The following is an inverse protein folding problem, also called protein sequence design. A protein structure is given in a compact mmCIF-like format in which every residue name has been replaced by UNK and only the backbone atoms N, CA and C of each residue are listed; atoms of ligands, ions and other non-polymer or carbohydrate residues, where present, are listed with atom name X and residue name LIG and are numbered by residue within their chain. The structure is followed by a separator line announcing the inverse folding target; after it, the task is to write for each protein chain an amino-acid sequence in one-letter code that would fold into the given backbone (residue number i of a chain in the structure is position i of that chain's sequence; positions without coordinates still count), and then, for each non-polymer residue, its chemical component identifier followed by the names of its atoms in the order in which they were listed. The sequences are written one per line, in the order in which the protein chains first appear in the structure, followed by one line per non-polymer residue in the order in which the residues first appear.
data_IF_043936369932
#
_entry.id   IF_043936369932
#
_cell.length_a   1.000
_cell.length_b   1.000
_cell.length_c   1.000
_cell.angle_alpha   90.00
_cell.angle_beta   90.00
_cell.angle_gamma   90.00
#
_symmetry.space_group_name_H-M   'P 1'
#
loop_
_entity.id
_entity.type
_entity.pdbx_description
1 polymer ?
#
# COMPACT_ATOMS: atom_id res chain seq x y z
N UNK A 1 31.13 26.17 19.38
CA UNK A 1 30.58 27.27 19.60
C UNK A 1 28.57 27.23 19.50
N UNK A 2 28.30 28.19 19.42
CA UNK A 2 26.43 27.53 19.69
C UNK A 2 25.94 28.98 19.57
N UNK A 3 24.70 28.44 18.09
CA UNK A 3 24.33 29.70 17.34
C UNK A 3 22.78 29.62 17.65
N UNK A 4 22.77 30.83 18.00
CA UNK A 4 21.04 31.28 18.08
C UNK A 4 20.69 31.82 16.75
N UNK A 5 19.65 31.59 15.86
CA UNK A 5 20.08 31.89 14.41
C UNK A 5 18.39 31.89 14.27
N UNK A 6 17.93 33.40 13.38
CA UNK A 6 16.89 34.34 13.66
C UNK A 6 16.59 34.83 15.03
N UNK A 7 17.70 34.95 15.70
CA UNK A 7 17.80 35.27 17.57
C UNK A 7 17.13 36.25 18.01
N UNK A 8 16.14 37.48 17.10
CA UNK A 8 15.74 39.11 16.72
C UNK A 8 16.45 39.89 17.56
N UNK A 9 15.88 40.45 18.91
CA UNK A 9 16.58 41.41 19.64
C UNK A 9 16.75 40.56 20.98
N UNK A 10 16.25 39.17 20.81
CA UNK A 10 16.80 38.45 22.62
C UNK A 10 17.67 37.32 22.35
N UNK A 11 18.54 37.24 21.45
CA UNK A 11 19.57 36.16 21.77
C UNK A 11 19.72 35.44 23.07
N UNK A 12 19.40 33.96 23.00
CA UNK A 12 19.69 33.01 23.80
C UNK A 12 20.58 32.92 24.38
N UNK A 13 21.21 33.66 26.03
CA UNK A 13 22.12 33.31 26.54
C UNK A 13 23.47 32.55 26.60
N UNK A 14 24.30 32.33 26.37
CA UNK A 14 25.40 31.79 26.28
C UNK A 14 25.45 31.13 24.57
N UNK A 15 24.58 31.88 24.10
CA UNK A 15 24.49 31.75 22.02
C UNK A 15 24.97 32.57 21.36
N UNK A 16 25.72 32.58 20.33
CA UNK A 16 26.42 33.97 19.01
C UNK A 16 24.48 34.06 18.73
N UNK A 17 23.76 35.26 18.97
CA UNK A 17 22.78 35.80 17.95
C UNK A 17 23.30 35.80 16.73
N UNK A 18 22.67 35.16 15.56
CA UNK A 18 22.13 35.77 14.06
C UNK A 18 21.21 36.07 13.33
N UNK A 19 21.56 37.06 12.79
CA UNK A 19 19.90 37.87 12.40
C UNK A 19 19.97 38.66 11.33
N UNK A 20 19.44 38.42 10.16
CA UNK A 20 19.71 39.44 8.86
C UNK A 20 19.83 40.85 9.14
N UNK A 21 18.97 41.60 9.83
CA UNK A 21 18.69 42.23 10.85
C UNK A 21 19.50 43.00 12.07
N UNK A 22 20.23 44.03 11.91
CA UNK A 22 20.99 44.36 12.83
C UNK A 22 20.26 45.16 14.24
N UNK A 23 20.33 44.05 15.11
CA UNK A 23 19.13 44.12 16.40
C UNK A 23 19.84 44.50 17.56
N UNK A 24 19.93 44.91 18.44
CA UNK A 24 20.01 44.47 19.95
C UNK A 24 20.48 43.02 20.26
N UNK A 25 21.34 42.52 20.66
CA UNK A 25 21.42 41.23 21.17
C UNK A 25 22.26 40.12 19.32
N UNK A 26 21.89 40.68 18.70
CA UNK A 26 22.76 40.11 17.48
C UNK A 26 23.80 40.60 17.27
N UNK A 27 25.26 39.63 17.02
CA UNK A 27 26.29 39.63 17.24
C UNK A 27 27.08 39.26 15.35
N UNK A 28 26.20 38.70 15.26
CA UNK A 28 26.54 38.36 13.54
C UNK A 28 25.53 39.00 12.95
N UNK A 29 25.84 39.81 11.89
CA UNK A 29 24.54 39.98 11.12
C UNK A 29 24.63 39.32 9.58
N UNK A 30 23.47 38.30 9.50
CA UNK A 30 23.45 37.23 8.13
C UNK A 30 22.82 36.90 7.61
N UNK A 31 22.49 36.76 6.63
CA UNK A 31 21.11 36.56 5.88
C UNK A 31 20.73 34.55 6.24
N UNK A 32 20.00 33.99 6.29
CA UNK A 32 20.05 32.86 6.71
C UNK A 32 19.97 31.77 5.02
N UNK A 33 19.22 32.92 4.36
CA UNK A 33 19.07 32.40 2.41
C UNK A 33 20.66 32.58 1.71
N UNK A 34 21.53 32.89 2.80
CA UNK A 34 22.86 32.99 2.26
C UNK A 34 24.03 32.18 3.20
N UNK A 35 25.06 31.63 2.27
CA UNK A 35 25.97 31.05 3.41
C UNK A 35 26.54 31.45 4.75
N UNK A 36 26.66 31.42 5.59
CA UNK A 36 26.72 31.39 7.02
C UNK A 36 28.08 32.09 7.17
N UNK A 37 28.25 32.66 7.81
CA UNK A 37 29.56 33.45 8.11
C UNK A 37 30.39 32.88 9.37
N UNK A 38 30.35 31.56 9.04
CA UNK A 38 31.00 30.36 9.89
C UNK A 38 31.91 29.50 9.27
N UNK A 39 32.92 29.02 10.16
CA UNK A 39 33.67 28.03 9.29
C UNK A 39 32.85 26.56 9.59
N UNK A 40 33.26 25.57 8.49
CA UNK A 40 33.13 24.02 8.34
C UNK A 40 32.93 23.10 9.46
N UNK A 41 31.95 22.55 10.20
CA UNK A 41 32.34 22.04 11.48
C UNK A 41 32.88 22.55 12.59
N UNK A 42 32.63 23.86 12.65
CA UNK A 42 32.59 24.46 14.07
C UNK A 42 32.10 24.71 15.07
N UNK A 43 30.23 24.94 15.01
CA UNK A 43 29.12 24.64 15.59
C UNK A 43 28.21 23.53 16.32
N UNK A 44 28.31 23.39 17.38
CA UNK A 44 28.12 22.23 18.63
C UNK A 44 26.97 22.13 18.96
N UNK A 45 25.87 23.29 18.82
CA UNK A 45 24.63 23.56 19.21
C UNK A 45 23.45 24.63 18.24
N UNK A 46 22.64 24.43 17.51
CA UNK A 46 22.02 25.57 17.50
C UNK A 46 20.92 25.41 17.18
N UNK A 47 19.91 27.03 17.71
CA UNK A 47 18.62 26.85 18.52
C UNK A 47 18.18 27.62 17.28
N UNK A 48 16.97 27.59 16.70
CA UNK A 48 16.38 28.30 15.49
C UNK A 48 14.80 28.45 16.05
N UNK A 49 14.22 29.39 16.66
CA UNK A 49 12.80 30.14 17.08
C UNK A 49 12.15 31.00 16.02
N UNK A 50 11.23 30.12 15.29
CA UNK A 50 10.48 31.11 14.40
C UNK A 50 11.06 31.96 13.35
N UNK A 51 12.11 31.50 12.80
CA UNK A 51 13.16 31.92 12.03
C UNK A 51 13.00 31.35 10.45
N UNK A 52 12.47 29.87 10.80
CA UNK A 52 12.77 29.10 9.31
C UNK A 52 11.79 28.80 8.51
N UNK A 53 10.57 29.60 8.92
CA UNK A 53 9.34 29.71 8.19
C UNK A 53 9.50 30.81 7.43
N UNK A 54 10.53 31.37 7.35
CA UNK A 54 10.86 32.92 7.04
C UNK A 54 11.77 32.89 5.56
N UNK A 55 12.65 31.37 5.43
CA UNK A 55 13.57 31.22 4.49
C UNK A 55 12.76 31.31 3.27
N UNK A 56 13.70 31.20 1.99
CA UNK A 56 12.76 31.28 0.70
C UNK A 56 13.29 29.80 0.12
N UNK A 57 14.91 29.43 0.64
CA UNK A 57 14.84 28.15 0.18
C UNK A 57 15.39 27.43 1.39
N UNK A 58 14.35 26.61 2.04
CA UNK A 58 14.17 25.71 3.48
C UNK A 58 16.11 24.44 2.99
N UNK A 59 16.09 24.02 1.94
CA UNK A 59 17.00 22.87 1.81
C UNK A 59 18.67 23.46 1.37
N UNK A 60 18.61 24.96 1.09
CA UNK A 60 19.79 25.57 1.06
C UNK A 60 20.27 25.98 2.76
N UNK A 61 18.88 26.51 3.22
CA UNK A 61 19.58 26.57 4.70
C UNK A 61 19.68 25.62 5.82
N UNK A 62 19.03 24.32 5.45
CA UNK A 62 19.43 23.20 5.99
C UNK A 62 20.91 22.57 6.15
N UNK A 63 21.14 23.35 4.43
CA UNK A 63 22.46 22.58 3.60
C UNK A 63 23.91 23.62 4.42
N UNK A 64 23.38 24.54 5.16
CA UNK A 64 24.53 25.73 5.32
C UNK A 64 24.70 25.51 7.19
N UNK A 65 23.44 25.18 7.65
CA UNK A 65 23.55 24.75 8.85
C UNK A 65 24.08 22.98 9.05
N UNK A 66 24.02 22.44 8.55
CA UNK A 66 24.63 21.37 8.44
C UNK A 66 26.36 21.55 8.19
N UNK A 67 26.72 22.16 7.17
CA UNK A 67 28.18 22.32 7.17
C UNK A 67 28.78 23.02 8.02
N UNK A 68 28.25 23.99 8.44
CA UNK A 68 28.75 24.98 9.91
C UNK A 68 28.75 24.13 10.90
N UNK A 69 27.52 22.93 11.38
CA UNK A 69 27.29 22.00 12.31
C UNK A 69 28.69 20.75 12.21
N UNK A 70 29.35 20.52 13.23
CA UNK A 70 29.96 19.78 13.92
C UNK A 70 28.95 18.29 13.33
N UNK A 71 29.71 16.99 13.39
CA UNK A 71 29.24 15.46 13.56
C UNK A 71 28.67 15.63 15.15
N UNK A 72 27.65 15.02 15.39
CA UNK A 72 26.62 15.06 16.81
C UNK A 72 26.43 16.79 17.29
N UNK A 73 26.52 17.78 16.55
CA UNK A 73 26.04 18.58 17.04
C UNK A 73 24.82 19.00 17.07
N UNK A 74 23.97 19.18 17.75
CA UNK A 74 22.31 19.88 17.94
C UNK A 74 21.91 20.75 17.55
N UNK A 75 20.51 20.35 16.71
CA UNK A 75 19.71 21.45 16.35
C UNK A 75 18.55 21.58 16.83
N UNK A 76 18.16 22.44 17.65
CA UNK A 76 16.67 22.74 18.25
C UNK A 76 15.78 23.52 17.45
N UNK A 77 14.66 23.30 16.56
CA UNK A 77 13.88 23.85 15.73
C UNK A 77 12.74 24.42 16.30
N UNK A 78 12.25 25.34 16.86
CA UNK A 78 10.92 26.12 17.45
C UNK A 78 10.37 26.41 16.10
N UNK A 79 8.65 26.31 15.58
CA UNK A 79 8.31 26.82 14.53
C UNK A 79 6.94 26.49 14.30
N UNK A 80 5.92 27.85 13.86
CA UNK A 80 4.28 27.07 13.72
C UNK A 80 4.25 25.52 13.11
N UNK A 81 2.97 25.67 13.75
CA UNK A 81 2.64 24.05 13.26
C UNK A 81 2.12 24.36 12.06
N UNK A 82 1.89 23.54 10.57
CA UNK A 82 1.48 24.15 9.70
C UNK A 82 -0.23 23.99 9.43
N UNK A 83 -0.86 23.40 10.11
CA UNK A 83 -2.20 23.08 10.11
C UNK A 83 -3.06 24.50 10.77
N UNK A 84 -2.57 25.34 11.54
CA UNK A 84 -2.66 26.39 12.22
C UNK A 84 -2.76 28.19 11.16
N UNK A 85 -4.04 28.34 11.02
CA UNK A 85 -4.71 29.06 9.94
C UNK A 85 -3.89 30.40 10.45
N UNK A 86 -3.70 30.51 11.73
CA UNK A 86 -3.11 32.05 11.16
C UNK A 86 -1.33 32.15 10.54
N UNK A 87 -0.78 30.84 10.68
CA UNK A 87 0.24 30.63 10.47
C UNK A 87 0.21 30.40 8.69
N UNK A 88 -0.73 29.56 8.12
CA UNK A 88 -1.26 29.79 6.94
C UNK A 88 -1.63 31.00 6.25
N UNK A 89 -2.41 32.14 7.08
CA UNK A 89 -2.72 33.24 6.48
C UNK A 89 -1.41 34.35 6.37
N UNK A 90 -0.35 34.46 7.15
CA UNK A 90 0.49 35.06 7.00
C UNK A 90 1.56 34.74 5.92
N UNK A 91 1.47 35.89 4.87
CA UNK A 91 1.96 36.28 4.22
C UNK A 91 3.73 36.22 3.72
N UNK A 92 4.25 36.21 5.02
CA UNK A 92 6.30 35.81 5.99
C UNK A 92 6.53 34.79 5.90
N UNK A 93 5.10 34.08 6.08
CA UNK A 93 5.36 32.68 6.33
C UNK A 93 5.85 31.65 4.87
N UNK A 94 7.08 31.16 4.22
CA UNK A 94 7.30 30.72 3.40
C UNK A 94 7.37 29.48 3.23
N UNK A 95 7.99 29.04 4.57
CA UNK A 95 8.12 27.50 4.49
C UNK A 95 6.89 26.73 5.50
N UNK A 96 6.67 25.49 5.62
CA UNK A 96 5.64 24.90 5.99
C UNK A 96 6.50 23.88 7.17
N UNK A 97 5.77 23.71 8.35
CA UNK A 97 6.60 22.55 9.14
C UNK A 97 5.20 21.75 9.53
N UNK A 98 6.00 20.47 10.02
CA UNK A 98 4.69 19.45 10.81
C UNK A 98 5.77 18.00 10.86
N UNK A 99 5.18 17.01 11.28
CA UNK A 99 5.64 15.95 11.55
C UNK A 99 6.30 15.26 10.51
N UNK A 100 6.34 15.66 9.45
CA UNK A 100 6.88 14.79 7.96
C UNK A 100 8.12 15.81 7.40
N UNK A 101 8.30 16.82 7.88
CA UNK A 101 9.09 17.88 7.20
C UNK A 101 10.89 17.62 7.77
N UNK A 102 11.27 16.94 9.29
CA UNK A 102 12.27 16.38 9.06
C UNK A 102 13.01 15.15 8.17
N UNK A 103 11.77 14.55 7.92
CA UNK A 103 12.40 13.51 6.70
C UNK A 103 13.19 13.06 5.66
N UNK A 104 12.51 14.75 5.40
CA UNK A 104 13.66 15.08 4.18
C UNK A 104 15.22 15.68 4.16
N UNK A 105 15.34 15.30 5.62
CA UNK A 105 17.33 15.60 5.92
C UNK A 105 17.59 14.98 6.39
N UNK A 106 17.34 13.40 6.05
CA UNK A 106 17.97 12.29 6.39
C UNK A 106 17.85 11.06 5.82
N UNK A 107 18.33 10.34 5.01
CA UNK A 107 18.20 9.05 4.61
C UNK A 107 18.20 7.87 5.44
N UNK A 108 17.96 7.82 7.14
CA UNK A 108 17.57 6.84 7.62
C UNK A 108 16.18 6.35 7.61
N UNK A 109 16.41 5.36 7.62
CA UNK A 109 15.44 4.47 7.28
C UNK A 109 14.27 4.41 8.74
N UNK A 110 14.40 4.80 9.65
CA UNK A 110 14.24 4.72 11.01
C UNK A 110 14.19 6.16 11.56
N UNK A 111 13.43 6.55 12.87
CA UNK A 111 13.74 7.76 13.72
C UNK A 111 13.35 6.88 15.10
N UNK A 112 13.62 7.74 16.19
CA UNK A 112 13.04 7.41 17.82
C UNK A 112 11.91 7.80 18.12
N UNK A 113 10.80 8.01 17.23
CA UNK A 113 9.36 8.49 17.45
C UNK A 113 8.38 7.64 16.76
N UNK A 114 7.39 7.55 17.83
CA UNK A 114 6.20 6.71 17.55
C UNK A 114 5.43 6.98 15.68
N UNK A 115 5.62 5.97 15.04
CA UNK A 115 5.05 5.63 13.94
C UNK A 115 3.56 6.12 13.60
N UNK A 116 2.82 6.15 14.41
CA UNK A 116 1.69 6.96 14.71
C UNK A 116 1.50 8.47 14.13
N UNK A 117 2.90 8.86 14.83
CA UNK A 117 2.91 10.88 14.65
C UNK A 117 3.26 10.80 13.15
N UNK A 118 3.79 9.91 12.12
CA UNK A 118 3.98 10.14 10.97
C UNK A 118 3.83 9.05 10.06
N UNK A 119 2.80 8.02 10.19
CA UNK A 119 2.57 7.55 8.89
C UNK A 119 1.66 7.76 7.74
N UNK A 120 2.38 7.11 6.78
CA UNK A 120 1.90 7.65 5.68
C UNK A 120 2.21 6.44 4.89
N UNK A 121 0.69 6.12 3.59
CA UNK A 121 0.82 4.79 3.13
C UNK A 121 2.10 4.67 1.92
N UNK A 122 2.51 5.53 1.39
CA UNK A 122 3.41 5.58 0.25
C UNK A 122 4.25 6.08 0.58
N UNK A 123 4.84 6.57 2.08
CA UNK A 123 5.88 7.11 2.74
C UNK A 123 6.27 6.07 3.95
N UNK A 124 6.44 4.85 3.79
CA UNK A 124 6.53 3.84 5.24
C UNK A 124 8.26 4.40 5.72
N UNK A 125 8.94 4.35 5.57
CA UNK A 125 10.28 4.51 6.24
C UNK A 125 10.39 6.18 6.15
N UNK A 126 11.11 6.17 7.87
CA UNK A 126 11.10 7.80 8.27
C UNK A 126 11.94 8.17 6.55
N UNK A 127 12.90 8.20 6.31
CA UNK A 127 13.73 9.09 5.92
C UNK A 127 13.78 9.15 4.76
N UNK A 128 13.27 10.05 3.76
CA UNK A 128 13.03 10.51 2.51
C UNK A 128 14.07 11.72 2.26
N UNK A 129 14.69 12.13 2.60
CA UNK A 129 16.37 12.87 1.59
C UNK A 129 16.62 12.10 0.29
N UNK A 130 16.72 11.00 -0.34
CA UNK A 130 16.55 10.47 -1.33
C UNK A 130 15.22 10.43 -2.29
N UNK A 131 14.41 10.66 -1.59
CA UNK A 131 12.96 10.71 -2.55
C UNK A 131 13.02 11.17 -3.65
N UNK A 132 12.28 11.14 -4.61
CA UNK A 132 11.81 11.93 -5.76
C UNK A 132 13.10 12.58 -6.62
N UNK A 133 14.47 11.04 -6.72
CA UNK A 133 15.52 11.81 -7.47
C UNK A 133 16.25 12.45 -6.68
N UNK A 134 16.13 12.97 -5.42
CA UNK A 134 16.71 13.83 -4.68
C UNK A 134 17.82 13.68 -3.99
N UNK A 135 18.75 14.31 -3.62
CA UNK A 135 19.85 13.47 -2.71
C UNK A 135 20.47 14.94 -2.19
N UNK A 136 20.25 15.82 -1.08
CA UNK A 136 20.65 17.06 -0.51
C UNK A 136 22.22 17.02 0.21
N UNK A 137 22.59 15.22 0.32
CA UNK A 137 23.67 15.17 0.87
C UNK A 137 23.21 15.32 2.33
N UNK A 138 22.25 15.44 3.28
CA UNK A 138 21.65 15.76 4.37
C UNK A 138 22.01 14.77 5.08
N UNK A 139 22.02 14.47 6.35
CA UNK A 139 22.07 13.21 7.27
C UNK A 139 22.05 14.50 9.12
N UNK A 140 20.87 15.14 8.93
CA UNK A 140 19.91 15.29 10.18
C UNK A 140 19.03 14.73 10.58
N UNK A 141 19.39 14.10 11.96
CA UNK A 141 18.37 13.05 12.09
C UNK A 141 17.94 13.46 13.77
N UNK A 142 16.24 12.85 13.52
CA UNK A 142 15.57 13.42 14.36
C UNK A 142 15.68 12.53 15.80
N UNK A 143 15.89 12.77 16.89
CA UNK A 143 15.98 12.22 18.36
C UNK A 143 14.72 12.63 18.63
N UNK A 144 13.90 13.93 18.87
CA UNK A 144 12.89 14.02 19.44
C UNK A 144 11.60 15.09 18.68
N UNK A 145 10.20 14.81 18.84
CA UNK A 145 9.56 16.04 18.27
C UNK A 145 8.23 16.25 19.35
N UNK A 146 7.98 17.45 19.59
CA UNK A 146 7.14 17.74 20.65
C UNK A 146 6.13 18.34 19.74
N UNK A 147 4.98 18.80 20.34
CA UNK A 147 3.84 19.27 20.22
C UNK A 147 3.09 20.03 20.93
N UNK A 148 3.25 21.39 21.11
CA UNK A 148 2.58 22.24 21.49
C UNK A 148 1.07 22.41 20.73
N UNK A 149 -0.30 22.18 21.88
CA UNK A 149 -1.24 22.59 21.86
C UNK A 149 -2.39 23.86 22.18
N UNK A 150 -3.35 24.26 21.33
CA UNK A 150 -3.83 25.20 21.78
C UNK A 150 -4.45 24.66 23.37
N UNK A 151 -4.62 26.05 24.34
CA UNK A 151 -5.02 25.93 25.81
C UNK A 151 -5.94 24.54 25.50
N UNK A 152 -7.38 25.02 25.08
CA UNK A 152 -8.26 24.02 25.46
C UNK A 152 -8.07 21.97 24.69
N UNK A 153 -7.17 22.19 24.01
CA UNK A 153 -6.54 20.29 23.76
C UNK A 153 -5.85 19.95 25.15
N UNK A 154 -4.89 20.88 25.22
CA UNK A 154 -3.76 20.37 26.40
C UNK A 154 -4.12 19.26 27.42
N UNK A 155 -5.62 19.30 27.79
CA UNK A 155 -5.88 18.06 29.03
C UNK A 155 -6.45 17.30 28.07
N UNK A 156 -6.80 16.71 27.10
CA UNK A 156 -6.62 15.62 26.27
C UNK A 156 -6.16 14.78 26.21
N UNK A 157 -6.32 13.19 26.09
CA UNK A 157 -5.23 11.85 26.11
C UNK A 157 -4.50 12.07 24.76
N UNK A 158 -3.12 11.92 25.13
CA UNK A 158 -2.32 12.19 23.62
C UNK A 158 -2.29 11.64 22.80
N UNK A 159 -3.52 10.22 23.12
CA UNK A 159 -3.66 9.90 22.22
C UNK A 159 -4.99 10.30 20.96
N UNK A 160 -5.64 11.22 21.73
CA UNK A 160 -6.91 11.61 20.93
C UNK A 160 -6.28 13.35 20.68
N UNK A 161 -5.31 14.04 21.01
CA UNK A 161 -4.50 14.82 20.99
C UNK A 161 -3.89 14.27 19.42
N UNK A 162 -3.30 13.38 19.23
CA UNK A 162 -2.41 13.25 17.60
C UNK A 162 -3.53 12.99 16.84
N UNK A 163 -4.79 12.31 16.82
CA UNK A 163 -5.84 11.63 16.09
C UNK A 163 -6.33 13.58 15.50
N UNK A 164 -6.77 13.95 16.45
CA UNK A 164 -7.03 15.83 16.07
C UNK A 164 -5.92 16.87 15.47
N UNK A 165 -5.19 16.62 16.11
CA UNK A 165 -3.94 16.94 15.66
C UNK A 165 -3.63 16.83 13.64
N UNK A 166 -3.92 15.66 13.50
CA UNK A 166 -3.43 14.95 12.14
C UNK A 166 -4.90 15.47 11.48
N UNK A 167 -6.08 15.39 11.97
CA UNK A 167 -7.59 15.72 11.65
C UNK A 167 -8.24 17.51 11.03
N UNK A 168 -7.48 17.87 12.11
CA UNK A 168 -8.03 18.97 12.18
C UNK A 168 -7.28 20.27 12.51
N UNK A 169 -7.47 21.77 12.21
CA UNK A 169 -7.00 22.44 12.04
C UNK A 169 -6.95 23.39 13.22
N UNK A 170 -6.00 24.17 13.50
CA UNK A 170 -6.04 25.30 14.80
C UNK A 170 -5.50 23.99 15.79
N UNK A 171 -5.43 22.87 16.54
CA UNK A 171 -5.37 21.74 17.64
C UNK A 171 -3.99 22.41 17.87
N UNK A 172 -2.85 21.95 17.25
CA UNK A 172 -1.76 22.14 17.67
C UNK A 172 -1.07 24.15 16.93
N UNK A 173 -0.78 24.48 17.66
CA UNK A 173 0.18 25.78 17.10
C UNK A 173 1.49 25.67 17.04
N UNK A 174 2.00 25.22 17.47
CA UNK A 174 3.93 24.92 17.53
C UNK A 174 4.45 23.64 17.63
N UNK A 175 5.79 22.99 16.58
CA UNK A 175 5.94 22.16 16.96
C UNK A 175 7.55 22.61 16.81
N UNK A 176 8.15 21.78 17.75
CA UNK A 176 10.01 21.37 17.92
C UNK A 176 10.20 20.15 17.78
N UNK A 177 11.20 20.28 17.14
CA UNK A 177 11.97 19.26 16.26
C UNK A 177 13.39 19.48 17.32
N UNK A 178 13.84 18.43 18.30
CA UNK A 178 15.46 18.14 18.08
C UNK A 178 15.86 17.48 17.19
N UNK A 179 17.18 17.81 17.14
CA UNK A 179 18.12 17.05 15.65
C UNK A 179 19.38 16.97 15.98
N UNK A 180 19.81 15.60 15.40
CA UNK A 180 21.49 15.78 15.53
C UNK A 180 22.20 15.92 14.27
N UNK A 181 23.23 16.06 14.20
CA UNK A 181 23.58 16.24 12.58
C UNK A 181 24.77 14.79 12.52
N UNK A 182 24.97 14.09 11.96
CA UNK A 182 25.15 12.76 11.63
C UNK A 182 25.94 13.20 10.24
N UNK A 183 27.62 13.16 10.62
CA UNK A 183 28.29 13.25 9.49
C UNK A 183 29.23 11.43 8.89
N UNK A 184 29.39 10.86 10.00
CA UNK A 184 29.82 9.61 10.17
C UNK A 184 28.96 8.02 9.79
N UNK A 185 29.65 7.57 9.00
CA UNK A 185 28.68 6.33 8.90
C UNK A 185 28.85 5.29 10.07
N UNK A 186 28.20 5.06 10.93
CA UNK A 186 28.39 5.08 12.00
C UNK A 186 26.58 4.66 12.37
N UNK A 187 26.27 3.88 12.11
CA UNK A 187 25.04 3.29 12.17
C UNK A 187 24.43 3.16 14.17
N UNK A 188 25.48 2.72 14.07
CA UNK A 188 25.37 1.88 15.71
C UNK A 188 25.47 2.77 16.65
N UNK A 189 26.51 3.71 16.38
CA UNK A 189 26.69 4.84 17.34
C UNK A 189 25.69 5.52 17.05
N UNK A 190 24.58 5.69 16.58
CA UNK A 190 23.03 6.12 16.26
C UNK A 190 21.71 5.63 16.63
N UNK A 191 21.92 4.25 16.64
CA UNK A 191 21.28 3.59 17.60
C UNK A 191 21.60 3.75 19.26
N UNK A 192 22.96 3.72 19.43
CA UNK A 192 23.46 3.38 20.87
C UNK A 192 22.74 5.10 21.42
N UNK A 193 22.98 5.86 20.72
CA UNK A 193 22.40 7.50 21.22
C UNK A 193 20.88 7.52 21.34
N UNK A 194 20.25 6.69 20.31
CA UNK A 194 18.62 7.17 20.57
C UNK A 194 18.12 5.98 21.41
N UNK A 195 18.88 5.12 21.91
CA UNK A 195 18.51 3.69 23.04
C UNK A 195 18.58 4.83 24.42
N UNK A 196 19.55 5.87 24.38
CA UNK A 196 19.98 6.59 25.86
C UNK A 196 19.36 7.86 25.42
N UNK A 197 18.28 7.79 24.87
CA UNK A 197 17.45 9.60 24.82
C UNK A 197 17.20 10.02 26.37
N UNK A 198 16.68 9.37 27.44
CA UNK A 198 16.28 9.61 28.44
C UNK A 198 17.57 10.65 29.06
N UNK A 199 18.80 10.12 29.48
CA UNK A 199 20.23 11.07 29.42
C UNK A 199 20.54 11.88 28.12
N UNK A 200 19.83 12.13 27.64
CA UNK A 200 20.21 12.96 26.20
C UNK A 200 20.71 14.59 26.52
N UNK A 201 21.74 15.33 26.74
CA UNK A 201 21.36 17.15 26.72
C UNK A 201 20.32 17.72 26.28
N UNK A 202 19.15 17.51 25.94
CA UNK A 202 18.27 18.17 25.16
C UNK A 202 18.21 19.82 25.22
N UNK A 203 18.46 20.55 24.17
CA UNK A 203 18.50 21.86 24.46
C UNK A 203 16.87 22.45 24.80
N UNK A 204 17.13 23.11 26.35
CA UNK A 204 15.83 23.25 26.90
C UNK A 204 15.43 24.69 27.15
N UNK A 205 14.90 25.62 26.75
CA UNK A 205 15.00 27.11 26.40
C UNK A 205 13.76 27.66 27.43
N UNK A 206 14.14 28.69 28.46
CA UNK A 206 13.43 28.89 28.76
C UNK A 206 11.66 29.35 28.75
N UNK A 207 11.74 29.67 26.68
CA UNK A 207 10.21 29.38 26.79
C UNK A 207 10.01 28.19 26.40
N UNK A 208 10.63 27.27 26.17
CA UNK A 208 10.31 26.19 26.10
C UNK A 208 9.36 25.29 27.48
N UNK A 209 10.67 25.42 28.66
CA UNK A 209 10.09 25.59 29.61
C UNK A 209 8.23 25.90 30.03
N UNK A 210 8.77 27.01 29.79
CA UNK A 210 7.43 28.38 30.21
C UNK A 210 6.10 27.32 29.16
N UNK A 211 6.50 27.26 27.99
CA UNK A 211 5.35 26.79 27.01
C UNK A 211 4.68 25.26 27.74
N UNK A 212 5.59 24.43 28.51
CA UNK A 212 5.44 23.20 28.83
C UNK A 212 4.44 23.29 30.37
N UNK A 213 4.63 24.17 31.05
CA UNK A 213 4.52 24.47 32.16
C UNK A 213 2.98 25.64 31.94
N UNK A 214 2.83 26.26 31.53
CA UNK A 214 1.71 27.05 30.58
C UNK A 214 0.40 25.85 30.28
N UNK A 215 0.90 25.06 29.26
CA UNK A 215 -0.39 23.43 29.10
C UNK A 215 -0.09 22.87 30.36
N UNK A 216 0.34 22.58 31.13
CA UNK A 216 -0.38 21.86 32.26
C UNK A 216 -0.75 22.69 33.81
N UNK A 217 -0.53 24.61 33.60
CA UNK A 217 -1.62 25.06 34.23
C UNK A 217 -2.68 25.22 33.99
N UNK A 218 -2.96 25.47 32.23
CA UNK A 218 -4.62 25.76 31.80
C UNK A 218 -5.79 24.93 32.76
N UNK A 219 -6.82 25.47 33.08
CA UNK A 219 -7.80 25.22 33.50
C UNK A 219 -8.83 25.09 32.34
N UNK A 220 -9.69 23.81 32.09
CA UNK A 220 -10.36 23.48 30.86
C UNK A 220 -11.56 24.83 31.33
N UNK A 221 -11.76 25.38 30.02
CA UNK A 221 -12.75 26.44 30.09
C UNK A 221 -14.13 25.39 29.70
N UNK A 222 -14.80 25.82 30.33
CA UNK A 222 -16.08 25.17 30.34
C UNK A 222 -17.04 24.54 28.71
N UNK A 223 -16.23 24.80 27.75
CA UNK A 223 -16.26 24.58 26.18
C UNK A 223 -15.99 23.28 26.14
N UNK A 224 -17.19 22.19 25.87
CA UNK A 224 -16.66 20.61 25.57
C UNK A 224 -15.87 20.28 24.46
N UNK A 225 -15.01 21.08 24.35
CA UNK A 225 -14.16 21.05 22.85
C UNK A 225 -14.06 19.27 22.65
N UNK A 226 -13.86 18.75 23.87
CA UNK A 226 -14.06 16.91 23.60
C UNK A 226 -15.30 16.59 22.84
N UNK A 227 -16.24 17.19 23.27
CA UNK A 227 -17.59 16.97 22.90
C UNK A 227 -17.76 16.87 21.40
N UNK A 228 -17.18 18.00 20.85
CA UNK A 228 -17.37 18.41 19.89
C UNK A 228 -16.37 17.88 18.80
N UNK A 229 -15.11 17.59 19.30
CA UNK A 229 -14.15 16.63 18.65
C UNK A 229 -14.70 15.33 18.76
N UNK A 230 -15.54 14.34 19.69
CA UNK A 230 -15.62 13.04 19.73
C UNK A 230 -16.76 13.13 18.64
N UNK A 231 -17.68 14.33 18.56
CA UNK A 231 -18.95 14.27 17.31
C UNK A 231 -18.32 14.37 16.18
N UNK A 232 -17.17 15.04 16.12
CA UNK A 232 -16.57 15.40 14.77
C UNK A 232 -16.00 14.25 13.82
N UNK A 233 -15.20 13.77 14.95
CA UNK A 233 -14.32 12.23 14.50
C UNK A 233 -15.31 11.02 14.49
N UNK A 234 -15.86 11.12 15.46
CA UNK A 234 -17.27 9.89 15.35
C UNK A 234 -18.18 9.89 14.17
N UNK A 235 -18.53 11.51 13.56
CA UNK A 235 -19.05 11.55 12.06
C UNK A 235 -18.36 11.24 10.54
N UNK A 236 -17.00 11.55 10.81
CA UNK A 236 -15.67 10.88 10.31
C UNK A 236 -15.59 9.33 10.37
N UNK A 237 -15.36 8.76 11.27
CA UNK A 237 -15.07 7.33 11.89
C UNK A 237 -16.58 6.81 10.87
N UNK A 238 -17.64 7.02 11.05
CA UNK A 238 -19.07 6.53 10.56
C UNK A 238 -19.11 6.70 9.28
N UNK A 239 -18.26 7.89 8.40
CA UNK A 239 -18.32 7.90 6.90
C UNK A 239 -17.18 7.03 6.18
N UNK A 240 -16.04 6.53 7.37
CA UNK A 240 -14.98 5.55 7.14
C UNK A 240 -15.48 4.17 6.82
N UNK A 241 -16.62 4.54 7.95
CA UNK A 241 -17.09 2.66 8.38
C UNK A 241 -18.53 2.38 7.02
N UNK A 242 -18.60 3.58 6.70
CA UNK A 242 -19.81 3.48 5.78
C UNK A 242 -19.77 3.02 4.35
N UNK A 243 -18.02 3.54 3.88
CA UNK A 243 -17.67 3.48 2.66
C UNK A 243 -16.79 1.75 2.93
N UNK A 244 -16.33 1.52 3.92
CA UNK A 244 -15.82 0.37 4.12
C UNK A 244 -16.75 -1.15 3.64
N UNK A 245 -17.81 -0.63 4.86
CA UNK A 245 -19.28 -1.21 4.48
C UNK A 245 -19.86 -0.93 2.79
N UNK A 246 -19.39 -0.02 2.13
CA UNK A 246 -20.14 -0.17 0.55
C UNK A 246 -19.07 -1.23 -0.21
N UNK A 247 -17.98 -0.99 0.54
CA UNK A 247 -16.63 -1.72 -0.30
C UNK A 247 -16.92 -3.27 0.31
N UNK A 248 -17.17 -3.75 1.27
CA UNK A 248 -17.56 -5.11 1.55
C UNK A 248 -18.63 -5.80 1.01
N UNK A 249 -19.79 -4.59 0.62
CA UNK A 249 -20.89 -5.10 -0.04
C UNK A 249 -20.69 -5.13 -1.58
N UNK A 250 -19.93 -4.73 -1.93
CA UNK A 250 -19.36 -4.88 -3.52
C UNK A 250 -18.57 -5.72 -3.92
N UNK A 251 -17.64 -6.41 -3.17
CA UNK A 251 -16.74 -7.18 -2.68
C UNK A 251 -17.44 -8.46 -2.80
N UNK A 252 -18.80 -8.70 -1.70
CA UNK A 252 -19.14 -10.26 -1.57
C UNK A 252 -20.07 -10.31 -2.67
N UNK A 253 -20.74 -8.94 -3.13
CA UNK A 253 -21.48 -9.07 -4.71
C UNK A 253 -20.87 -9.51 -5.51
N UNK A 254 -19.27 -8.90 -5.64
CA UNK A 254 -18.58 -9.66 -6.89
C UNK A 254 -18.50 -11.20 -6.61
N UNK A 255 -18.31 -11.85 -4.85
CA UNK A 255 -17.82 -12.96 -4.76
C UNK A 255 -18.81 -13.38 -5.10
N UNK A 256 -20.17 -13.50 -4.41
CA UNK A 256 -21.49 -13.92 -4.61
C UNK A 256 -21.78 -14.36 -6.28
N UNK A 257 -21.16 -13.16 -7.31
CA UNK A 257 -21.36 -12.89 -8.75
C UNK A 257 -20.12 -13.87 -9.34
N UNK A 258 -19.12 -14.13 -8.82
CA UNK A 258 -17.73 -15.54 -9.01
C UNK A 258 -18.01 -16.42 -8.33
N UNK A 259 -18.66 -16.96 -7.54
CA UNK A 259 -19.14 -18.04 -6.83
C UNK A 259 -20.19 -18.25 -8.12
N UNK A 260 -21.22 -17.74 -8.27
CA UNK A 260 -22.60 -18.29 -9.28
C UNK A 260 -22.18 -18.53 -10.66
N UNK A 261 -20.74 -17.90 -11.22
CA UNK A 261 -20.26 -17.82 -12.54
C UNK A 261 -19.14 -19.24 -12.49
N UNK A 262 -18.65 -19.67 -11.52
CA UNK A 262 -17.31 -20.48 -11.49
C UNK A 262 -17.33 -21.81 -10.04
N UNK A 263 -18.41 -22.62 -9.49
CA UNK A 263 -18.67 -23.62 -9.05
C UNK A 263 -19.34 -24.43 -9.36
N UNK A 264 -18.49 -25.45 -9.90
CA UNK A 264 -19.13 -27.02 -9.78
C UNK A 264 -17.91 -27.94 -8.70
N UNK A 265 -18.53 -28.33 -8.04
CA UNK A 265 -18.01 -29.00 -6.88
C UNK A 265 -16.26 -29.90 -7.65
N UNK A 266 -15.34 -29.77 -6.89
CA UNK A 266 -14.15 -30.98 -6.76
C UNK A 266 -14.50 -32.09 -7.16
N UNK A 267 -13.60 -32.87 -8.24
CA UNK A 267 -13.68 -34.26 -8.46
C UNK A 267 -13.79 -35.15 -7.60
N UNK A 268 -14.37 -35.90 -6.84
CA UNK A 268 -14.66 -37.27 -5.79
C UNK A 268 -13.20 -37.77 -6.13
N UNK A 269 -12.53 -37.77 -4.74
CA UNK A 269 -10.80 -38.16 -4.37
C UNK A 269 -10.73 -39.37 -5.47
N UNK A 270 -11.51 -40.63 -5.39
CA UNK A 270 -11.26 -41.89 -5.84
C UNK A 270 -11.20 -41.74 -7.71
N UNK A 271 -11.52 -40.82 -8.44
CA UNK A 271 -11.91 -40.66 -9.20
C UNK A 271 -10.92 -39.60 -10.06
N UNK A 272 -10.73 -38.75 -8.94
CA UNK A 272 -9.16 -37.54 -9.15
C UNK A 272 -7.94 -38.68 -9.59
N UNK A 273 -8.12 -39.80 -8.42
CA UNK A 273 -6.99 -40.59 -8.28
C UNK A 273 -6.55 -41.78 -9.89
N UNK A 274 -7.90 -41.87 -10.23
CA UNK A 274 -8.18 -42.77 -11.67
C UNK A 274 -7.98 -41.69 -12.84
N UNK A 275 -8.49 -40.49 -13.05
CA UNK A 275 -7.86 -39.70 -13.77
C UNK A 275 -6.31 -39.44 -13.78
N UNK A 276 -5.67 -39.20 -12.54
CA UNK A 276 -4.33 -39.25 -13.06
C UNK A 276 -3.63 -40.51 -13.28
N UNK A 277 -3.98 -41.80 -12.73
CA UNK A 277 -3.25 -43.30 -13.38
C UNK A 277 -3.14 -43.30 -14.50
N UNK A 278 -4.29 -42.57 -15.52
CA UNK A 278 -4.91 -42.80 -16.98
C UNK A 278 -3.73 -41.92 -17.69
N UNK A 279 -4.21 -40.86 -17.44
CA UNK A 279 -2.98 -39.73 -17.97
C UNK A 279 -1.41 -39.77 -17.76
N UNK A 280 -0.89 -40.59 -16.38
CA UNK A 280 0.09 -41.03 -16.66
C UNK A 280 0.77 -42.25 -17.72
N UNK A 281 -0.25 -42.74 -17.45
CA UNK A 281 -0.15 -44.09 -18.63
C UNK A 281 0.15 -43.36 -20.03
N UNK A 282 -0.57 -42.61 -20.41
CA UNK A 282 -0.68 -42.51 -21.75
C UNK A 282 -0.29 -40.98 -22.18
N UNK A 283 0.16 -40.01 -21.25
CA UNK A 283 0.87 -39.01 -21.62
C UNK A 283 2.11 -38.51 -20.66
N UNK A 284 3.21 -38.23 -21.58
CA UNK A 284 4.30 -37.89 -21.18
C UNK A 284 4.58 -36.45 -20.65
N UNK A 285 3.91 -35.13 -21.35
CA UNK A 285 4.08 -33.65 -20.90
C UNK A 285 3.26 -33.15 -19.80
N UNK A 286 3.87 -31.59 -19.38
CA UNK A 286 3.16 -31.50 -18.12
C UNK A 286 1.40 -31.65 -17.87
N UNK A 287 1.55 -32.51 -16.76
CA UNK A 287 0.44 -33.05 -16.72
C UNK A 287 -0.87 -31.74 -15.85
N UNK A 288 -1.91 -31.65 -16.41
CA UNK A 288 -3.16 -30.86 -15.74
C UNK A 288 -3.03 -31.02 -14.34
N UNK A 289 -3.38 -30.07 -13.57
CA UNK A 289 -3.98 -30.33 -11.85
C UNK A 289 -5.25 -29.98 -11.23
N UNK A 290 -5.85 -30.70 -10.37
CA UNK A 290 -6.47 -29.78 -9.71
C UNK A 290 -7.98 -29.94 -10.89
N UNK A 291 -8.96 -31.17 -11.10
CA UNK A 291 -9.57 -31.37 -11.48
C UNK A 291 -11.34 -31.28 -11.26
N UNK A 292 -12.04 -30.25 -11.67
CA UNK A 292 -13.59 -29.81 -10.95
C UNK A 292 -14.33 -30.15 -11.85
N UNK A 293 -16.11 -30.48 -11.37
CA UNK A 293 -17.02 -30.63 -12.21
C UNK A 293 -17.19 -30.03 -13.06
N UNK A 294 -17.12 -29.47 -14.40
CA UNK A 294 -17.80 -28.42 -15.09
C UNK A 294 -19.20 -28.84 -15.12
N UNK A 295 -19.21 -26.76 -15.56
CA UNK A 295 -21.21 -27.29 -15.97
C UNK A 295 -21.53 -27.98 -16.54
N UNK A 296 -23.13 -28.27 -16.28
CA UNK A 296 -23.67 -29.18 -16.54
C UNK A 296 -24.18 -28.89 -17.72
N UNK A 297 -24.71 -29.84 -18.96
CA UNK A 297 -25.06 -29.78 -20.50
C UNK A 297 -26.21 -29.84 -20.04
N UNK A 298 -26.62 -28.46 -20.67
CA UNK A 298 -28.09 -28.20 -20.62
C UNK A 298 -28.94 -29.05 -22.06
N UNK A 299 -30.06 -29.89 -21.48
CA UNK A 299 -30.72 -30.08 -22.20
C UNK A 299 -31.72 -29.65 -23.59
N UNK A 300 -31.42 -28.20 -23.10
CA UNK A 300 -31.64 -26.98 -24.48
C UNK A 300 -30.79 -25.96 -24.21
N UNK A 301 -30.30 -25.54 -25.12
CA UNK A 301 -29.26 -25.06 -25.58
C UNK A 301 -27.50 -25.43 -25.33
N UNK A 302 -26.40 -24.75 -24.77
CA UNK A 302 -24.87 -25.04 -24.97
C UNK A 302 -24.05 -24.53 -23.92
N UNK A 303 -23.14 -24.85 -23.99
CA UNK A 303 -21.59 -24.87 -23.04
C UNK A 303 -20.95 -24.87 -24.21
N UNK A 304 -19.89 -23.57 -23.75
CA UNK A 304 -19.23 -23.00 -24.57
C UNK A 304 -17.77 -22.39 -23.95
N UNK A 305 -16.98 -23.43 -24.68
CA UNK A 305 -15.10 -22.83 -24.11
C UNK A 305 -14.98 -22.69 -25.38
N UNK A 306 -13.80 -20.98 -24.73
CA UNK A 306 -12.89 -21.07 -26.06
C UNK A 306 -11.48 -21.69 -26.24
N UNK A 307 -11.02 -22.16 -27.18
CA UNK A 307 -9.94 -22.88 -27.77
C UNK A 307 -8.81 -22.35 -28.19
N UNK A 308 -7.74 -22.40 -27.47
CA UNK A 308 -6.76 -21.95 -28.08
C UNK A 308 -5.45 -23.08 -27.80
N UNK A 309 -5.40 -23.38 -29.74
CA UNK A 309 -4.21 -24.52 -29.92
C UNK A 309 -3.84 -24.23 -31.51
N UNK A 310 -2.97 -24.61 -32.00
CA UNK A 310 -2.55 -24.54 -33.32
C UNK A 310 -1.87 -26.22 -33.67
N UNK A 311 -2.60 -26.70 -34.83
CA UNK A 311 -1.74 -27.49 -35.75
C UNK A 311 -3.23 -28.74 -35.95
N UNK A 312 -2.92 -29.44 -37.14
CA UNK A 312 -3.68 -30.49 -37.35
C UNK A 312 -4.33 -31.21 -36.13
N UNK A 313 -5.55 -31.27 -36.11
CA UNK A 313 -6.48 -32.63 -35.59
C UNK A 313 -7.05 -32.84 -36.52
N UNK A 314 -7.51 -34.62 -36.16
CA UNK A 314 -8.80 -35.68 -36.82
C UNK A 314 -9.00 -36.41 -35.60
N UNK A 315 -8.84 -36.08 -34.58
CA UNK A 315 -10.11 -36.33 -33.58
C UNK A 315 -10.15 -35.42 -31.95
N UNK A 316 -10.99 -35.38 -31.35
CA UNK A 316 -10.88 -34.70 -30.06
C UNK A 316 -11.53 -35.86 -29.18
N UNK A 317 -11.35 -35.83 -27.94
CA UNK A 317 -11.62 -36.52 -26.97
C UNK A 317 -11.56 -35.47 -26.00
N UNK A 318 -12.70 -35.87 -25.10
CA UNK A 318 -13.66 -34.91 -24.06
C UNK A 318 -13.73 -35.61 -23.11
N UNK A 319 -13.26 -35.73 -21.85
CA UNK A 319 -13.97 -36.35 -20.29
C UNK A 319 -15.21 -35.69 -19.78
N UNK A 320 -16.17 -36.88 -19.69
CA UNK A 320 -17.05 -36.51 -19.38
C UNK A 320 -17.07 -37.06 -17.69
N UNK A 321 -18.34 -36.80 -17.26
CA UNK A 321 -19.06 -37.08 -15.44
C UNK A 321 -20.51 -37.63 -15.42
N UNK A 322 -20.56 -38.40 -15.46
CA UNK A 322 -22.20 -38.73 -15.37
C UNK A 322 -22.70 -38.81 -13.86
N UNK A 323 -23.26 -37.74 -13.37
CA UNK A 323 -23.90 -38.36 -11.78
C UNK A 323 -25.09 -38.85 -11.72
N UNK A 324 -25.57 -39.85 -12.20
CA UNK A 324 -26.25 -41.21 -12.49
C UNK A 324 -26.62 -42.16 -13.41
N UNK A 325 -26.94 -43.34 -13.33
CA UNK A 325 -27.07 -44.04 -14.78
C UNK A 325 -27.90 -43.59 -15.60
N UNK A 326 -26.54 -43.40 -16.46
CA UNK A 326 -27.50 -42.54 -17.80
C UNK A 326 -27.52 -43.27 -18.94
N UNK A 327 -28.10 -44.37 -18.85
CA UNK A 327 -28.74 -45.22 -19.96
C UNK A 327 -29.17 -44.80 -21.08
N UNK A 328 -28.70 -44.62 -22.37
CA UNK A 328 -29.46 -43.82 -23.35
C UNK A 328 -28.59 -42.12 -23.39
N UNK A 329 -28.15 -41.46 -22.90
CA UNK A 329 -27.29 -39.97 -22.81
C UNK A 329 -26.69 -39.65 -23.96
N UNK A 330 -27.23 -38.95 -24.67
CA UNK A 330 -25.66 -37.99 -25.77
C UNK A 330 -25.43 -36.84 -25.42
N UNK A 331 -24.23 -37.09 -26.20
CA UNK A 331 -23.42 -35.82 -25.91
C UNK A 331 -23.69 -35.20 -27.09
N UNK A 332 -23.56 -34.08 -27.66
CA UNK A 332 -23.61 -33.35 -28.93
C UNK A 332 -22.11 -32.35 -28.81
N UNK A 333 -21.20 -32.26 -30.27
CA UNK A 333 -20.23 -31.22 -29.75
C UNK A 333 -20.60 -30.41 -31.14
N UNK A 334 -19.78 -29.03 -30.83
CA UNK A 334 -19.91 -28.00 -32.13
C UNK A 334 -18.62 -27.98 -32.40
N UNK A 335 -17.66 -27.29 -33.21
CA UNK A 335 -16.55 -26.79 -32.94
C UNK A 335 -16.79 -25.29 -34.27
N UNK A 336 -16.96 -24.30 -33.61
CA UNK A 336 -17.12 -22.94 -33.88
C UNK A 336 -16.03 -22.04 -34.67
N UNK A 337 -15.98 -21.62 -35.55
CA UNK A 337 -14.87 -21.10 -36.82
C UNK A 337 -15.35 -19.41 -36.05
N UNK A 338 -14.14 -18.75 -36.04
CA UNK A 338 -13.69 -17.39 -36.02
C UNK A 338 -14.60 -16.37 -36.76
N UNK A 339 -15.32 -17.07 -37.52
CA UNK A 339 -16.51 -15.91 -38.37
C UNK A 339 -17.85 -16.25 -37.62
N UNK A 340 -18.01 -17.24 -36.36
CA UNK A 340 -19.05 -17.86 -35.20
C UNK A 340 -19.91 -18.53 -36.18
N UNK A 341 -19.76 -19.35 -37.44
CA UNK A 341 -20.15 -20.64 -38.16
C UNK A 341 -20.00 -21.96 -37.43
N UNK A 342 -20.73 -22.73 -37.59
CA UNK A 342 -20.52 -24.15 -37.41
C UNK A 342 -19.52 -24.48 -38.27
N UNK A 343 -18.72 -24.90 -38.15
CA UNK A 343 -17.53 -25.66 -38.80
C UNK A 343 -17.65 -26.96 -38.71
N UNK A 344 -17.96 -27.94 -37.86
CA UNK A 344 -18.61 -29.50 -37.89
C UNK A 344 -18.89 -29.10 -36.29
N UNK A 345 -20.08 -30.40 -36.70
CA UNK A 345 -20.72 -30.77 -34.98
C UNK A 345 -20.52 -32.64 -35.39
N UNK A 346 -21.02 -33.28 -34.59
CA UNK A 346 -21.80 -34.39 -34.39
C UNK A 346 -22.16 -35.01 -32.61
N UNK A 347 -22.68 -35.84 -32.53
CA UNK A 347 -23.32 -36.57 -31.52
C UNK A 347 -22.68 -38.32 -31.94
N UNK A 348 -22.93 -38.27 -29.92
CA UNK A 348 -22.75 -39.78 -29.65
C UNK A 348 -23.60 -40.11 -28.22
N UNK A 349 -23.17 -41.73 -28.53
CA UNK A 349 -24.29 -42.07 -26.75
C UNK A 349 -23.33 -42.51 -25.67
N UNK A 350 -23.46 -42.44 -24.81
CA UNK A 350 -22.71 -42.69 -23.79
C UNK A 350 -23.10 -43.84 -23.11
N UNK A 351 -23.43 -44.38 -23.64
CA UNK A 351 -23.78 -46.17 -23.00
C UNK A 351 -22.55 -47.17 -22.89
N UNK A 352 -20.91 -46.98 -22.86
CA UNK A 352 -20.02 -47.27 -22.28
C UNK A 352 -19.66 -46.67 -21.42
N UNK A 353 -19.77 -45.56 -20.51
CA UNK A 353 -19.52 -44.75 -19.70
C UNK A 353 -19.90 -45.28 -18.33
N UNK A 354 -19.19 -45.46 -17.42
CA UNK A 354 -19.83 -45.54 -16.06
C UNK A 354 -20.00 -44.07 -15.26
N UNK A 355 -18.91 -43.96 -14.86
CA UNK A 355 -18.99 -42.85 -13.74
C UNK A 355 -17.97 -41.62 -14.66
N UNK A 356 -17.11 -41.87 -14.92
CA UNK A 356 -16.02 -41.25 -15.90
C UNK A 356 -15.74 -41.40 -17.05
N UNK A 357 -16.07 -40.70 -18.34
CA UNK A 357 -15.61 -41.94 -19.34
C UNK A 357 -14.74 -40.77 -20.56
N UNK A 358 -13.87 -41.34 -21.20
CA UNK A 358 -13.13 -40.86 -22.34
C UNK A 358 -14.31 -40.47 -23.43
N UNK A 359 -14.78 -39.73 -24.18
CA UNK A 359 -15.46 -39.68 -25.66
C UNK A 359 -14.61 -39.42 -26.47
N UNK A 360 -14.68 -40.06 -27.45
CA UNK A 360 -13.56 -39.61 -28.59
C UNK A 360 -14.67 -39.32 -29.32
N UNK A 361 -14.38 -37.96 -30.29
CA UNK A 361 -15.03 -37.71 -31.27
C UNK A 361 -14.40 -37.65 -32.29
N UNK A 362 -14.49 -38.32 -33.80
CA UNK A 362 -14.03 -38.66 -35.54
C UNK A 362 -13.98 -37.62 -36.27
N UNK A 363 -13.57 -36.66 -36.39
CA UNK A 363 -13.24 -35.40 -37.50
C UNK A 363 -13.89 -35.63 -38.81
N UNK A 364 -13.19 -37.02 -39.14
CA UNK A 364 -13.26 -37.52 -40.47
C UNK A 364 -12.49 -36.93 -41.50
N UNK A 365 -11.87 -35.74 -41.39
CA UNK A 365 -11.29 -34.62 -42.04
C UNK A 365 -10.25 -34.03 -41.15
N UNK A 366 -9.09 -33.55 -42.02
CA UNK A 366 -7.92 -32.85 -40.82
C UNK A 366 -8.61 -31.21 -41.01
N UNK A 367 -8.28 -30.98 -39.66
CA UNK A 367 -9.16 -29.61 -39.09
C UNK A 367 -7.75 -28.80 -38.60
N UNK A 368 -7.64 -27.71 -38.66
CA UNK A 368 -6.47 -26.36 -38.18
C UNK A 368 -6.96 -26.09 -36.96
N UNK A 369 -6.36 -26.42 -35.62
CA UNK A 369 -6.98 -25.42 -34.70
C UNK A 369 -7.20 -24.67 -34.40
N UNK A 370 -6.53 -23.71 -35.21
CA UNK A 370 -6.15 -22.29 -35.03
C UNK A 370 -7.43 -21.99 -36.13
N UNK A 371 -8.59 -22.61 -36.77
CA UNK A 371 -9.57 -21.96 -37.50
C UNK A 371 -11.06 -22.27 -36.62
N UNK A 372 -10.57 -22.72 -34.86
CA UNK A 372 -11.62 -23.13 -34.23
C UNK A 372 -11.88 -21.94 -33.07
N UNK A 373 -12.81 -21.27 -33.07
CA UNK A 373 -12.90 -20.23 -31.89
C UNK A 373 -13.25 -20.66 -30.69
N UNK A 374 -14.35 -21.45 -30.54
CA UNK A 374 -14.88 -22.16 -29.41
C UNK A 374 -15.37 -23.62 -29.67
N UNK A 375 -15.68 -24.17 -28.83
CA UNK A 375 -16.25 -25.50 -28.73
C UNK A 375 -17.54 -25.68 -27.93
N UNK A 376 -18.62 -26.22 -28.16
CA UNK A 376 -19.89 -25.84 -28.21
C UNK A 376 -20.22 -27.67 -27.44
N UNK A 377 -20.98 -27.52 -26.28
CA UNK A 377 -21.63 -29.46 -25.91
C UNK A 377 -22.77 -28.91 -25.69
N UNK A 378 -23.45 -30.21 -26.27
CA UNK A 378 -25.70 -29.43 -25.88
C UNK A 378 -25.44 -31.44 -25.69
N UNK A 379 -26.84 -31.30 -25.23
CA UNK A 379 -27.19 -32.41 -25.01
C UNK A 379 -28.61 -32.46 -25.72
N UNK A 380 -29.22 -33.35 -26.05
CA UNK A 380 -30.15 -34.25 -26.98
C UNK A 380 -31.15 -35.26 -26.25
N UNK A 381 -32.17 -34.89 -26.43
CA UNK A 381 -33.45 -36.19 -24.70
C UNK A 381 -32.96 -36.42 -23.72
N UNK A 382 -33.54 -36.39 -23.28
CA UNK A 382 -34.26 -36.47 -22.11
C UNK A 382 -33.51 -37.64 -20.81
N UNK A 383 -32.15 -36.52 -20.14
CA UNK A 383 -31.26 -36.75 -19.07
C UNK A 383 -30.97 -36.00 -18.63
N UNK A 384 -31.04 -35.11 -17.19
CA UNK A 384 -29.56 -34.41 -16.80
C UNK A 384 -28.48 -35.17 -15.80
N UNK A 385 -27.55 -35.43 -16.31
CA UNK A 385 -26.34 -36.03 -15.96
C UNK A 385 -25.41 -36.35 -16.46
N UNK A 386 -24.77 -35.35 -17.63
CA UNK A 386 -23.99 -34.97 -18.11
C UNK A 386 -23.13 -33.82 -17.80
N UNK A 387 -21.93 -33.81 -17.11
CA UNK A 387 -20.87 -32.82 -16.69
C UNK A 387 -19.49 -32.81 -17.52
N UNK A 388 -19.50 -31.96 -18.47
CA UNK A 388 -17.61 -31.82 -18.81
C UNK A 388 -16.74 -31.63 -17.61
N UNK A 389 -15.75 -32.81 -17.46
CA UNK A 389 -14.42 -32.82 -16.51
C UNK A 389 -13.69 -31.32 -17.03
N UNK A 390 -13.16 -30.28 -16.19
CA UNK A 390 -12.55 -29.17 -15.89
C UNK A 390 -11.16 -29.43 -15.84
N UNK A 391 -10.04 -28.81 -16.05
CA UNK A 391 -8.92 -28.85 -15.14
C UNK A 391 -8.16 -27.52 -15.03
N UNK A 392 -7.46 -26.97 -14.57
CA UNK A 392 -6.75 -25.92 -14.44
C UNK A 392 -5.42 -25.80 -15.09
N UNK A 393 -4.74 -25.09 -16.07
CA UNK A 393 -3.73 -25.28 -16.63
C UNK A 393 -2.91 -24.08 -16.28
N UNK A 394 -2.03 -24.55 -15.30
CA UNK A 394 -0.89 -23.53 -14.25
C UNK A 394 -1.34 -22.57 -13.66
N UNK A 395 0.31 -22.10 -12.68
CA UNK A 395 0.72 -22.58 -11.17
C UNK A 395 0.92 -21.96 -10.41
N UNK A 396 1.20 -22.75 -8.75
CA UNK A 396 1.24 -22.06 -7.36
C UNK A 396 2.30 -20.35 -7.53
N UNK A 397 0.59 -19.88 -6.32
CA UNK A 397 0.79 -19.09 -5.36
C UNK A 397 0.81 -17.50 -5.81
N UNK A 398 0.55 -16.59 -4.81
CA UNK A 398 -1.23 -16.57 -4.07
C UNK A 398 -1.70 -15.07 -4.82
N UNK A 399 -3.51 -15.69 -4.94
CA UNK A 399 -3.74 -14.77 -5.63
C UNK A 399 -4.17 -14.86 -7.33
N UNK A 400 -5.07 -15.46 -7.61
CA UNK A 400 -5.90 -15.32 -9.21
C UNK A 400 -6.69 -16.47 -8.77
N UNK A 401 -8.10 -16.80 -10.08
CA UNK A 401 -8.96 -17.27 -10.17
C UNK A 401 -8.14 -18.08 -12.13
N UNK A 402 -8.31 -19.53 -11.63
CA UNK A 402 -7.36 -20.52 -12.89
C UNK A 402 -9.03 -19.95 -13.45
N UNK A 403 -8.88 -19.99 -15.07
CA UNK A 403 -9.64 -20.11 -15.93
C UNK A 403 -9.86 -21.81 -16.02
N UNK A 404 -10.78 -22.42 -15.62
CA UNK A 404 -11.30 -23.55 -15.78
C UNK A 404 -11.13 -23.94 -17.52
N UNK A 405 -10.42 -25.12 -17.47
CA UNK A 405 -10.87 -25.51 -18.92
C UNK A 405 -11.25 -26.96 -19.43
N UNK A 406 -12.15 -27.43 -20.32
CA UNK A 406 -12.59 -28.33 -20.14
C UNK A 406 -11.36 -29.38 -20.79
N UNK A 407 -10.94 -30.12 -19.80
CA UNK A 407 -10.51 -31.57 -19.88
C UNK A 407 -10.78 -32.20 -21.47
N UNK A 408 -9.91 -31.77 -22.64
CA UNK A 408 -10.19 -31.88 -23.47
C UNK A 408 -9.00 -32.06 -24.54
N UNK A 409 -8.77 -33.43 -25.47
CA UNK A 409 -7.28 -32.95 -26.23
C UNK A 409 -7.28 -33.20 -27.37
N UNK A 410 -7.27 -32.32 -28.13
CA UNK A 410 -6.73 -32.80 -29.83
C UNK A 410 -5.67 -33.73 -30.51
N UNK A 411 -5.93 -34.46 -31.23
CA UNK A 411 -5.01 -35.50 -31.50
C UNK A 411 -5.23 -35.62 -33.25
N UNK A 412 -4.32 -36.10 -33.85
CA UNK A 412 -3.53 -36.27 -35.09
C UNK A 412 -3.34 -37.94 -34.81
N UNK A 413 -3.98 -38.81 -35.36
CA UNK A 413 -3.46 -39.76 -35.20
C UNK A 413 -2.63 -40.76 -36.39
N UNK A 414 -1.71 -39.88 -37.14
CA UNK A 414 -0.32 -40.53 -38.29
C UNK A 414 0.50 -40.25 -37.18
#
# INVERSE_FOLDING_TARGET
MKLDIGCGPKCLPGFIGVDRFPLPGVQVVADLDRPLPFGDSSVELVHASHSLEHVSDLIFTMKELYRVCKHKAQICIVVPYYEQKLNLANPYHLQVFNEHTPRFWSSCSWAPIDKREYYHPHAVTWGLSQSDNSNPGLEIRLLRMEFFYFPKFNRIDPSCQRELRQHLTDVCHQIVYHLVVWKEDDEHGYLELAENLDGYPFLDTPALRESRTAAKAYSAEGFSTVSYAEELLGKRLKEQHDYVAECEAKLLRHEKLIGLLTVGPDLPAVDMKRMDDYLDTNYRSRKPRDYRLGKEVPIGGYIEYQIKGSGPCNSIFVYVYLSADAQGAQLGIELVGKSSNIIWNSTTVLSGVDTIGLVRFSLGNVLQQEEVAFIRFFGRDSDPCVKIVECSMVSRWPLRPNKLVPCAYFSYDE
#
